data_IF_050634361616
#
_entry.id   IF_050634361616
#
_cell.length_a   1.000
_cell.length_b   1.000
_cell.length_c   1.000
_cell.angle_alpha   90.00
_cell.angle_beta   90.00
_cell.angle_gamma   90.00
#
_symmetry.space_group_name_H-M   'P 1'
#
loop_
_entity.id
_entity.type
_entity.pdbx_description
1 polymer ?
#
# COMPACT_ATOMS: atom_id res chain seq x y z
N UNK A 1 -4.77 -8.92 7.89
CA UNK A 1 -4.77 -9.39 7.02
C UNK A 1 -3.53 -9.64 5.79
N UNK A 2 -2.90 -10.60 5.68
CA UNK A 2 -1.23 -10.34 5.43
C UNK A 2 -1.60 -11.31 3.38
N UNK A 3 -1.08 -9.97 2.13
CA UNK A 3 -0.95 -10.45 0.99
C UNK A 3 0.38 -10.46 0.67
N UNK A 4 0.86 -11.48 0.15
CA UNK A 4 1.80 -11.94 -0.86
C UNK A 4 2.27 -11.40 -2.14
N UNK A 5 2.77 -10.56 -2.41
CA UNK A 5 2.81 -9.58 -4.36
C UNK A 5 3.76 -10.03 -4.50
N UNK A 6 3.87 -11.20 -5.47
CA UNK A 6 4.94 -11.58 -6.46
C UNK A 6 5.25 -10.73 -7.52
N UNK A 7 4.74 -9.77 -7.61
CA UNK A 7 5.28 -8.65 -8.92
C UNK A 7 4.64 -7.34 -8.16
N UNK A 8 5.63 -6.80 -7.34
CA UNK A 8 5.15 -5.37 -6.74
C UNK A 8 5.75 -4.04 -7.67
N UNK A 9 5.11 -3.04 -7.38
CA UNK A 9 5.01 -2.14 -8.27
C UNK A 9 6.94 -1.47 -8.51
N UNK A 10 7.08 -0.88 -9.74
CA UNK A 10 8.81 -1.18 -9.47
C UNK A 10 8.51 0.76 -9.56
N UNK A 11 7.38 1.36 -10.50
CA UNK A 11 7.83 2.86 -10.86
C UNK A 11 6.60 3.66 -9.42
N UNK A 12 7.55 4.91 -8.91
CA UNK A 12 7.25 5.35 -8.31
C UNK A 12 5.36 6.02 -8.84
N UNK A 13 5.11 6.25 -10.06
CA UNK A 13 3.92 6.90 -10.18
C UNK A 13 2.80 5.33 -10.19
N UNK A 14 3.55 4.14 -10.42
CA UNK A 14 2.72 2.62 -10.65
C UNK A 14 2.37 2.53 -8.81
N UNK A 15 3.17 2.84 -8.10
CA UNK A 15 3.45 2.61 -6.80
C UNK A 15 2.26 3.32 -5.79
N UNK A 16 2.37 4.46 -6.75
CA UNK A 16 0.95 5.77 -5.97
C UNK A 16 -0.52 5.64 -6.51
N UNK A 17 -0.57 4.81 -7.83
CA UNK A 17 -1.73 4.54 -8.33
C UNK A 17 -2.54 3.03 -7.79
N UNK A 18 -1.58 2.16 -7.47
CA UNK A 18 -1.97 0.70 -6.49
C UNK A 18 -2.29 1.39 -5.16
N UNK A 19 -1.43 2.46 -4.13
CA UNK A 19 -1.17 2.95 -2.87
C UNK A 19 -3.04 3.50 -3.22
N UNK A 20 -3.60 3.80 -3.89
CA UNK A 20 -4.70 4.73 -3.73
C UNK A 20 -5.52 3.79 -3.98
N UNK A 21 -5.80 3.04 -5.03
CA UNK A 21 -6.60 1.65 -4.52
C UNK A 21 -6.79 0.79 -3.28
N UNK A 22 -5.50 0.59 -2.93
CA UNK A 22 -5.85 -0.14 -1.62
C UNK A 22 -6.07 0.89 -0.49
N UNK A 23 -6.23 2.13 -0.18
CA UNK A 23 -6.62 3.12 0.13
C UNK A 23 -7.87 3.14 0.14
N UNK A 24 -8.73 3.03 -1.11
CA UNK A 24 -9.97 2.88 -0.96
C UNK A 24 -10.60 1.50 -0.73
N UNK A 25 -10.20 0.42 -0.86
CA UNK A 25 -10.35 -1.07 -0.30
C UNK A 25 -10.07 -0.73 1.43
N UNK A 26 -9.05 -0.19 1.76
CA UNK A 26 -8.64 -0.35 3.38
C UNK A 26 -7.81 1.08 3.58
N UNK A 27 -8.87 2.01 4.38
CA UNK A 27 -8.47 3.56 4.66
C UNK A 27 -7.56 3.50 5.55
N UNK A 28 -7.93 2.70 6.71
CA UNK A 28 -7.10 2.78 8.04
C UNK A 28 -5.74 2.30 7.65
N UNK A 29 -5.21 1.63 6.48
CA UNK A 29 -3.67 1.45 6.61
C UNK A 29 -3.40 3.05 6.00
N UNK A 30 -3.92 3.85 5.62
CA UNK A 30 -3.08 4.98 5.88
C UNK A 30 -3.76 6.08 6.58
N UNK A 31 -5.38 6.33 7.37
CA UNK A 31 -5.28 7.12 7.85
C UNK A 31 -5.10 6.90 10.11
N UNK A 32 -5.34 5.44 9.66
CA UNK A 32 -4.29 5.21 11.19
C UNK A 32 -2.68 4.49 11.02
N UNK A 33 -2.28 4.44 9.58
CA UNK A 33 -0.99 4.05 9.54
C UNK A 33 -0.05 4.75 8.87
N UNK A 34 -0.07 4.51 7.69
CA UNK A 34 1.12 5.23 6.95
C UNK A 34 1.17 7.19 7.00
N UNK A 35 -0.13 7.25 6.90
CA UNK A 35 -0.40 8.76 7.35
C UNK A 35 -0.71 9.60 5.72
N UNK A 36 0.02 8.53 4.72
CA UNK A 36 -0.01 9.35 3.31
C UNK A 36 0.27 8.11 2.48
N UNK A 37 -0.47 8.48 1.17
CA UNK A 37 -0.40 7.37 -0.33
C UNK A 37 0.53 7.29 -0.42
N UNK A 38 2.12 8.63 -0.09
CA UNK A 38 3.09 8.57 -0.60
C UNK A 38 3.84 7.21 0.08
N UNK A 39 3.72 7.63 1.33
CA UNK A 39 4.60 6.73 2.33
C UNK A 39 4.16 5.17 2.35
N UNK A 40 2.50 5.12 2.02
CA UNK A 40 2.19 3.90 1.53
C UNK A 40 2.80 3.18 -0.22
N UNK A 41 2.80 3.77 -1.13
CA UNK A 41 3.58 3.66 -2.39
C UNK A 41 4.83 2.94 -1.95
N UNK A 42 5.74 3.96 -1.17
CA UNK A 42 7.32 3.65 -0.68
C UNK A 42 7.32 2.50 -0.23
N UNK A 43 6.63 1.19 0.47
CA UNK A 43 6.49 0.18 1.55
C UNK A 43 6.28 -0.04 -0.06
N UNK A 44 5.34 -0.23 -0.68
CA UNK A 44 5.12 -1.32 -1.76
C UNK A 44 6.12 -1.38 -2.69
N UNK A 45 6.91 -0.51 -3.15
CA UNK A 45 8.20 -0.36 -3.89
C UNK A 45 9.22 -1.55 -3.70
N UNK A 46 9.12 -1.46 -2.07
CA UNK A 46 10.66 -2.18 -1.23
C UNK A 46 9.79 -3.56 -0.69
N UNK A 47 8.83 -3.99 -0.90
CA UNK A 47 7.90 -4.71 0.35
C UNK A 47 7.06 -5.84 -0.97
N UNK A 48 7.53 -7.34 -0.66
CA UNK A 48 6.42 -8.37 -0.83
C UNK A 48 5.22 -8.85 -0.59
N UNK A 49 4.96 -8.17 0.67
CA UNK A 49 4.47 -8.29 2.04
C UNK A 49 3.08 -7.30 1.97
N UNK A 50 1.79 -7.28 1.56
CA UNK A 50 0.99 -6.57 2.14
C UNK A 50 0.42 -6.46 3.11
N UNK A 51 -0.27 -5.48 3.82
CA UNK A 51 -0.57 -5.98 5.26
C UNK A 51 -2.12 -5.02 5.16
N UNK A 52 -3.25 -5.55 5.44
CA UNK A 52 -4.15 -5.22 5.86
C UNK A 52 -4.78 -5.01 6.85
N UNK A 53 -5.93 -3.88 7.33
CA UNK A 53 -6.39 -4.32 8.74
C UNK A 53 -7.25 -3.19 8.33
N UNK A 54 -8.85 -3.58 8.86
CA UNK A 54 -9.84 -2.76 9.64
C UNK A 54 -10.52 -3.04 10.70
N UNK A 55 -9.61 -2.05 11.98
CA UNK A 55 -10.01 -1.73 13.26
C UNK A 55 -11.07 -1.29 13.26
#
# INVERSE_FOLDING_TARGET
MDTRVTKPPVQRAEALSVATEIYHYCPDIVDQGTETLSTLAGTMVTGHWWNFWWD
#
